data_IF_099844321606
#
_entry.id   IF_099844321606
#
_cell.length_a   1.000
_cell.length_b   1.000
_cell.length_c   1.000
_cell.angle_alpha   90.00
_cell.angle_beta   90.00
_cell.angle_gamma   90.00
#
_symmetry.space_group_name_H-M   'P 1'
#
loop_
_entity.id
_entity.type
_entity.pdbx_description
1 polymer ?
#
# COMPACT_ATOMS: atom_id res chain seq x y z
N UNK A 1 16.82 -16.68 9.10
CA UNK A 1 18.03 -16.42 8.38
C UNK A 1 17.16 -15.84 7.47
N UNK A 2 16.64 -14.48 7.45
CA UNK A 2 15.99 -14.15 5.72
C UNK A 2 17.40 -13.93 5.03
N UNK A 3 17.27 -14.87 3.76
CA UNK A 3 18.55 -14.83 2.77
C UNK A 3 18.45 -13.28 2.84
N UNK A 4 20.49 -12.80 2.76
CA UNK A 4 20.08 -10.86 2.11
C UNK A 4 20.00 -11.33 0.38
N UNK A 5 18.85 -11.08 0.11
CA UNK A 5 19.23 -11.31 -1.58
C UNK A 5 19.53 -9.87 -2.08
N UNK A 6 20.82 -9.00 -2.05
CA UNK A 6 21.45 -8.11 -2.41
C UNK A 6 21.42 -8.46 -4.01
N UNK A 7 20.95 -7.34 -4.97
CA UNK A 7 21.19 -7.89 -6.01
C UNK A 7 22.73 -7.43 -6.77
N UNK A 8 23.38 -8.46 -6.24
CA UNK A 8 25.03 -7.81 -6.35
C UNK A 8 25.36 -8.20 -7.53
N UNK A 9 24.74 -9.00 -8.64
CA UNK A 9 25.04 -9.43 -9.97
C UNK A 9 24.78 -8.00 -11.04
N UNK A 10 23.41 -7.03 -10.59
CA UNK A 10 23.41 -5.85 -11.53
C UNK A 10 24.48 -4.67 -11.04
N UNK A 11 24.56 -3.48 -11.61
CA UNK A 11 25.27 -2.29 -11.26
C UNK A 11 24.24 -1.25 -11.32
N UNK A 12 24.25 -0.20 -10.21
CA UNK A 12 23.31 1.13 -10.52
C UNK A 12 23.57 1.64 -11.84
N UNK A 13 23.31 2.52 -12.07
CA UNK A 13 23.44 3.62 -13.15
C UNK A 13 23.94 4.51 -12.80
N UNK A 14 24.60 5.51 -13.11
CA UNK A 14 25.52 6.66 -12.60
C UNK A 14 24.19 8.10 -12.52
N UNK A 15 23.06 7.91 -12.73
CA UNK A 15 22.11 8.53 -12.50
C UNK A 15 21.28 8.20 -13.13
N UNK A 16 19.61 8.45 -12.10
CA UNK A 16 18.62 7.71 -12.29
C UNK A 16 17.87 7.82 -13.90
N UNK A 17 17.34 7.42 -14.51
CA UNK A 17 17.18 7.22 -15.91
C UNK A 17 15.69 7.22 -15.97
N UNK A 18 15.01 8.31 -16.30
CA UNK A 18 13.88 8.70 -16.43
C UNK A 18 13.37 8.18 -18.10
N UNK A 19 12.60 7.14 -17.96
CA UNK A 19 12.36 6.63 -19.90
C UNK A 19 11.11 6.88 -19.76
N UNK A 20 10.74 7.06 -20.97
CA UNK A 20 9.03 7.26 -21.41
C UNK A 20 9.48 6.91 -23.40
N UNK A 21 7.84 6.74 -23.79
CA UNK A 21 7.73 6.56 -24.52
C UNK A 21 5.87 7.08 -25.29
N UNK A 22 5.77 7.36 -26.18
CA UNK A 22 4.62 7.46 -26.66
C UNK A 22 3.61 6.55 -27.45
N UNK A 23 2.76 6.64 -27.21
CA UNK A 23 1.65 5.68 -27.99
C UNK A 23 0.33 6.02 -28.58
N UNK A 24 0.08 5.86 -29.93
CA UNK A 24 -1.78 6.17 -30.45
C UNK A 24 -2.56 5.91 -28.69
N UNK A 25 -2.28 5.08 -27.76
CA UNK A 25 -3.51 5.11 -26.47
C UNK A 25 -2.43 5.42 -25.00
N UNK A 26 -1.81 6.49 -25.25
CA UNK A 26 -1.54 7.23 -23.99
C UNK A 26 0.15 7.17 -23.84
N UNK A 27 1.02 8.06 -23.07
CA UNK A 27 2.23 7.54 -23.00
C UNK A 27 2.58 7.12 -22.07
N UNK A 28 3.66 5.98 -22.12
CA UNK A 28 4.23 5.35 -21.00
C UNK A 28 5.49 5.59 -20.65
N UNK A 29 5.36 5.17 -18.99
CA UNK A 29 6.87 5.67 -18.30
C UNK A 29 6.96 3.93 -17.93
N UNK A 30 8.30 3.64 -17.74
CA UNK A 30 8.83 2.22 -17.13
C UNK A 30 9.62 2.21 -15.72
N UNK A 31 9.79 1.61 -14.57
CA UNK A 31 10.31 1.44 -14.10
C UNK A 31 10.34 -0.32 -13.25
N UNK A 32 11.21 -0.39 -12.72
CA UNK A 32 11.17 -1.92 -12.03
C UNK A 32 10.59 -2.42 -10.34
N UNK A 33 10.21 -3.65 -10.40
CA UNK A 33 10.14 -3.97 -8.92
C UNK A 33 10.29 -2.90 -7.56
N UNK A 34 11.10 -2.98 -7.01
CA UNK A 34 11.68 -1.85 -5.54
C UNK A 34 11.78 -0.77 -5.84
N UNK A 35 11.70 0.01 -7.78
CA UNK A 35 11.65 1.39 -7.68
C UNK A 35 10.84 2.06 -7.21
N UNK A 36 9.45 1.26 -7.44
CA UNK A 36 8.27 1.70 -6.63
C UNK A 36 8.05 2.56 -5.72
N UNK A 37 8.78 2.00 -4.59
CA UNK A 37 8.95 2.45 -3.22
C UNK A 37 9.83 4.44 -2.58
N UNK A 38 10.82 4.46 -4.12
CA UNK A 38 11.62 5.72 -4.16
C UNK A 38 11.31 7.18 -5.27
N UNK A 39 11.39 7.78 -5.12
CA UNK A 39 11.28 9.28 -5.78
C UNK A 39 11.73 8.89 -6.77
N UNK A 40 13.18 8.69 -7.39
CA UNK A 40 13.84 8.57 -8.74
C UNK A 40 13.92 6.74 -9.10
N UNK A 41 13.20 6.41 -10.16
CA UNK A 41 12.60 7.31 -11.18
C UNK A 41 11.10 7.56 -11.16
N UNK A 42 10.19 6.50 -10.56
CA UNK A 42 8.74 6.54 -10.08
C UNK A 42 8.17 7.91 -10.14
N UNK A 43 8.52 8.29 -9.26
CA UNK A 43 7.50 9.68 -8.54
C UNK A 43 7.68 10.58 -10.02
N UNK A 44 8.77 10.74 -10.90
CA UNK A 44 9.39 11.79 -11.31
C UNK A 44 8.58 11.23 -12.97
N UNK A 45 8.31 10.41 -13.00
CA UNK A 45 7.55 9.88 -14.71
C UNK A 45 6.60 9.79 -14.32
N UNK A 46 5.28 10.20 -13.22
CA UNK A 46 4.06 10.70 -12.98
C UNK A 46 4.49 12.36 -12.87
N UNK A 47 4.81 12.89 -12.24
CA UNK A 47 4.70 14.00 -11.66
C UNK A 47 5.42 15.37 -12.75
N UNK A 48 6.86 14.73 -13.71
CA UNK A 48 7.32 15.52 -13.83
C UNK A 48 6.84 14.83 -15.87
N UNK A 49 7.19 13.95 -16.06
CA UNK A 49 6.66 13.61 -17.16
C UNK A 49 5.42 13.20 -17.76
N UNK A 50 4.77 13.02 -16.85
CA UNK A 50 2.91 13.23 -17.05
C UNK A 50 2.77 12.11 -17.73
N UNK A 51 3.13 10.71 -17.30
CA UNK A 51 3.04 9.33 -18.40
C UNK A 51 1.45 9.19 -17.63
N UNK A 52 0.32 9.00 -18.50
CA UNK A 52 -0.56 8.01 -18.23
C UNK A 52 -0.52 6.70 -18.00
N UNK A 53 0.37 5.51 -18.21
CA UNK A 53 0.03 4.71 -17.68
C UNK A 53 1.79 3.97 -17.61
N UNK A 54 2.04 3.38 -16.62
CA UNK A 54 3.63 3.02 -16.17
C UNK A 54 3.30 1.07 -16.45
N UNK A 55 4.35 0.86 -16.94
CA UNK A 55 4.57 -0.39 -17.06
C UNK A 55 5.66 -0.97 -16.03
N UNK A 56 5.13 -1.81 -15.49
CA UNK A 56 5.89 -2.55 -14.14
C UNK A 56 6.23 -3.56 -13.59
N UNK A 57 7.08 -4.00 -14.70
CA UNK A 57 8.02 -5.13 -14.14
C UNK A 57 8.00 -5.60 -12.85
N UNK A 58 8.16 -6.80 -12.27
CA UNK A 58 8.20 -7.20 -11.14
C UNK A 58 8.81 -8.55 -10.79
N UNK A 59 9.11 -8.88 -9.15
CA UNK A 59 9.86 -9.96 -9.28
C UNK A 59 9.49 -9.83 -7.74
N UNK A 60 8.21 -9.57 -6.97
CA UNK A 60 7.96 -9.29 -5.74
C UNK A 60 7.79 -9.88 -4.75
N UNK A 61 8.41 -10.14 -3.90
CA UNK A 61 8.29 -11.14 -2.59
C UNK A 61 7.05 -10.09 -1.01
N UNK A 62 5.69 -11.18 -1.73
CA UNK A 62 5.07 -10.60 -0.48
C UNK A 62 5.04 -10.10 0.73
N UNK A 63 5.15 -9.31 1.08
CA UNK A 63 5.15 -9.34 2.87
C UNK A 63 3.94 -8.02 3.22
N UNK A 64 3.26 -9.37 3.98
CA UNK A 64 2.05 -8.85 4.89
C UNK A 64 2.44 -7.60 6.29
N UNK A 65 1.43 -7.18 6.46
CA UNK A 65 0.23 -6.48 6.09
C UNK A 65 0.32 -5.21 5.09
N UNK A 66 1.53 -4.84 4.48
CA UNK A 66 1.38 -3.71 3.63
C UNK A 66 1.93 -3.86 2.43
N UNK A 67 2.70 -4.67 2.40
CA UNK A 67 3.58 -4.48 0.82
C UNK A 67 3.11 -6.20 0.20
N UNK A 68 1.74 -6.66 -0.31
CA UNK A 68 1.75 -7.55 -0.93
C UNK A 68 1.62 -7.01 -1.96
N UNK A 69 2.29 -7.82 -2.88
CA UNK A 69 2.03 -6.83 -4.55
C UNK A 69 0.63 -6.54 -5.04
N UNK A 70 -0.19 -6.93 -4.87
CA UNK A 70 -1.84 -6.74 -5.53
C UNK A 70 -2.16 -5.47 -4.57
N UNK A 71 -1.84 -5.01 -3.44
CA UNK A 71 -2.06 -4.70 -2.74
C UNK A 71 -1.39 -3.32 -2.85
N UNK A 72 -0.12 -2.95 -2.38
CA UNK A 72 0.88 -1.47 -2.72
C UNK A 72 0.57 -1.30 -4.19
N UNK A 73 1.03 -2.23 -5.01
CA UNK A 73 1.31 -1.39 -6.47
C UNK A 73 -0.49 -0.87 -7.03
N UNK A 74 -1.44 -1.11 -6.49
CA UNK A 74 -2.56 -1.09 -6.68
C UNK A 74 -2.87 0.13 -6.04
N UNK A 75 -2.34 0.44 -4.58
CA UNK A 75 -2.45 1.49 -4.21
C UNK A 75 -1.74 2.61 -4.52
N UNK A 76 -0.36 2.32 -4.96
CA UNK A 76 0.36 3.26 -5.74
C UNK A 76 -0.22 3.89 -7.35
N UNK A 77 -1.18 3.02 -7.74
CA UNK A 77 -1.84 3.29 -8.86
C UNK A 77 -2.72 4.49 -8.80
N UNK A 78 -3.83 4.36 -7.86
CA UNK A 78 -4.69 5.28 -7.09
C UNK A 78 -4.16 6.61 -6.78
N UNK A 79 -3.21 6.70 -5.90
CA UNK A 79 -2.45 7.41 -5.06
C UNK A 79 -1.99 8.77 -6.50
N UNK A 80 -1.14 7.96 -6.99
CA UNK A 80 -0.44 8.81 -8.08
C UNK A 80 -1.56 8.80 -9.29
N UNK A 81 -2.55 8.81 -9.36
CA UNK A 81 -3.32 8.65 -10.12
C UNK A 81 -2.88 8.37 -11.97
N UNK A 82 -2.42 7.16 -11.81
CA UNK A 82 -1.91 6.47 -13.44
C UNK A 82 -2.26 5.25 -12.93
N UNK A 83 -2.57 4.60 -14.58
CA UNK A 83 -2.74 3.09 -14.80
C UNK A 83 -1.30 2.58 -14.50
N UNK A 84 -1.48 1.48 -14.05
CA UNK A 84 -0.36 0.19 -13.75
C UNK A 84 -0.10 -0.96 -14.19
N UNK A 85 0.66 -1.36 -15.17
CA UNK A 85 0.62 -2.64 -15.57
C UNK A 85 1.54 -3.71 -15.06
N UNK A 86 1.15 -4.35 -13.90
CA UNK A 86 2.36 -4.82 -12.96
C UNK A 86 2.43 -6.09 -12.87
N UNK A 87 3.02 -6.31 -14.19
CA UNK A 87 3.83 -7.86 -14.47
C UNK A 87 4.56 -8.86 -13.21
N UNK A 88 4.43 -9.25 -12.68
CA UNK A 88 4.74 -10.14 -11.34
C UNK A 88 5.90 -11.52 -11.75
N UNK A 89 6.39 -12.10 -11.44
CA UNK A 89 6.75 -13.36 -11.33
C UNK A 89 6.21 -14.56 -10.49
N UNK A 90 5.84 -15.56 -10.88
CA UNK A 90 5.11 -16.64 -10.34
C UNK A 90 5.87 -17.79 -9.68
N UNK A 91 6.55 -17.58 -8.32
CA UNK A 91 7.10 -18.35 -7.41
C UNK A 91 6.54 -18.72 -6.27
N UNK A 92 5.67 -19.41 -5.67
CA UNK A 92 5.10 -19.69 -4.73
C UNK A 92 6.05 -19.87 -3.55
N UNK A 93 7.20 -20.41 -3.97
CA UNK A 93 8.36 -20.95 -2.50
C UNK A 93 8.95 -19.70 -1.84
N UNK A 94 8.86 -18.90 -2.17
CA UNK A 94 9.23 -17.00 -1.84
C UNK A 94 8.49 -16.36 -2.48
N UNK A 95 7.46 -16.37 -2.38
CA UNK A 95 5.70 -15.40 -1.97
C UNK A 95 5.92 -14.59 -2.86
N UNK A 96 6.68 -14.97 -4.07
CA UNK A 96 6.36 -14.22 -5.49
C UNK A 96 4.67 -14.95 -6.00
N UNK A 97 3.46 -13.82 -6.15
CA UNK A 97 2.63 -13.90 -6.81
C UNK A 97 2.18 -12.35 -6.89
N UNK A 98 0.94 -12.35 -7.73
CA UNK A 98 0.50 -10.68 -7.38
C UNK A 98 0.50 -9.74 -8.90
N UNK A 99 0.04 -10.00 -9.99
CA UNK A 99 -0.38 -9.30 -11.30
C UNK A 99 -2.12 -8.59 -11.21
N UNK A 100 -1.31 -7.94 -11.66
CA UNK A 100 -2.33 -6.65 -11.86
C UNK A 100 -2.38 -5.59 -13.18
N UNK A 101 -3.70 -5.15 -13.59
CA UNK A 101 -4.25 -3.83 -14.42
C UNK A 101 -4.70 -3.05 -13.66
N UNK A 102 -4.23 -2.04 -13.06
CA UNK A 102 -4.46 -0.64 -12.22
C UNK A 102 -5.11 0.44 -12.87
N UNK A 103 -6.16 1.08 -12.46
CA UNK A 103 -6.43 2.59 -13.04
C UNK A 103 -6.55 3.19 -11.59
N UNK A 104 -6.70 4.71 -11.83
CA UNK A 104 -6.63 5.34 -11.24
C UNK A 104 -7.98 5.12 -9.53
N UNK A 105 -9.11 4.52 -10.38
CA UNK A 105 -10.01 4.16 -9.64
C UNK A 105 -10.29 3.08 -9.13
N UNK A 106 -9.12 2.36 -9.39
CA UNK A 106 -9.09 1.01 -8.58
C UNK A 106 -8.46 -0.02 -9.62
N UNK A 107 -8.22 -1.57 -9.26
CA UNK A 107 -7.83 -2.33 -10.16
C UNK A 107 -9.31 -2.89 -10.84
N UNK A 108 -8.67 -3.30 -11.85
CA UNK A 108 -9.36 -3.57 -13.56
C UNK A 108 -9.66 -5.20 -13.39
N UNK A 109 -8.33 -5.89 -13.18
CA UNK A 109 -8.16 -7.20 -13.19
C UNK A 109 -6.93 -7.41 -12.16
N UNK A 110 -6.60 -8.45 -11.49
CA UNK A 110 -5.70 -9.03 -10.59
C UNK A 110 -5.76 -10.49 -10.40
N UNK A 111 -4.44 -10.89 -10.46
CA UNK A 111 -4.59 -12.32 -9.61
C UNK A 111 -3.25 -12.19 -8.95
N UNK A 112 -3.90 -13.22 -7.71
CA UNK A 112 -3.33 -14.22 -6.64
C UNK A 112 -3.17 -15.40 -6.50
N UNK A 113 -2.01 -15.95 -5.75
CA UNK A 113 -2.59 -17.40 -5.99
C UNK A 113 -1.03 -17.99 -5.26
N UNK A 114 -1.30 -18.65 -4.23
CA UNK A 114 0.28 -19.60 -3.77
C UNK A 114 -0.23 -20.79 -3.33
N UNK A 115 -1.49 -21.23 -4.03
CA UNK A 115 -2.07 -22.65 -4.48
C UNK A 115 -1.26 -23.44 -5.17
N UNK A 116 -0.95 -22.86 -6.61
CA UNK A 116 -0.27 -23.47 -7.65
C UNK A 116 0.94 -22.70 -8.89
N UNK A 117 1.08 -23.52 -9.36
CA UNK A 117 2.59 -22.97 -9.77
C UNK A 117 2.21 -22.31 -11.30
N UNK A 118 0.67 -22.26 -12.10
CA UNK A 118 0.62 -21.98 -13.12
C UNK A 118 0.87 -20.48 -13.27
N UNK A 119 1.23 -20.16 -14.69
CA UNK A 119 1.28 -18.30 -15.01
C UNK A 119 -0.13 -18.49 -15.01
N UNK A 120 -0.16 -16.84 -15.21
CA UNK A 120 -1.73 -16.30 -15.73
C UNK A 120 -1.93 -15.07 -16.50
N UNK A 121 -2.67 -15.18 -17.00
CA UNK A 121 -2.56 -13.87 -18.36
C UNK A 121 -4.33 -13.08 -17.80
N UNK A 122 -3.85 -12.09 -17.77
CA UNK A 122 -4.93 -10.72 -17.22
C UNK A 122 -5.13 -10.08 -18.88
N UNK A 123 -6.46 -9.68 -18.78
CA UNK A 123 -6.58 -8.90 -19.85
C UNK A 123 -7.60 -7.76 -19.68
N UNK A 124 -7.62 -6.65 -19.60
CA UNK A 124 -8.69 -5.51 -19.02
C UNK A 124 -8.38 -4.09 -20.07
N UNK A 125 -9.33 -3.51 -20.37
CA UNK A 125 -9.29 -2.03 -20.73
C UNK A 125 -8.99 -0.94 -19.90
N UNK A 126 -8.62 0.30 -20.46
CA UNK A 126 -8.15 1.19 -19.23
C UNK A 126 -8.11 2.61 -20.15
N UNK A 127 -8.37 3.49 -19.61
CA UNK A 127 -8.72 4.86 -20.35
C UNK A 127 -7.14 5.20 -20.68
N UNK A 128 -6.66 6.24 -22.20
CA UNK A 128 -5.68 6.44 -22.50
C UNK A 128 -4.92 7.01 -21.74
N UNK A 129 -6.13 8.19 -21.25
CA UNK A 129 -5.89 9.09 -20.62
C UNK A 129 -6.64 9.44 -19.64
N UNK A 130 -6.55 8.62 -18.16
CA UNK A 130 -7.06 8.35 -17.37
C UNK A 130 -7.26 10.23 -16.47
N UNK A 131 -6.29 11.06 -16.29
CA UNK A 131 -6.55 12.11 -15.85
C UNK A 131 -7.85 12.94 -16.23
N UNK A 132 -7.55 12.84 -18.00
CA UNK A 132 -8.87 13.51 -18.64
C UNK A 132 -10.01 13.19 -18.39
N UNK A 133 -10.46 11.61 -18.11
CA UNK A 133 -10.97 11.03 -17.46
C UNK A 133 -12.33 11.75 -16.83
N UNK A 134 -13.57 11.73 -17.34
CA UNK A 134 -14.53 12.08 -16.19
C UNK A 134 -14.70 11.08 -14.37
N UNK A 135 -13.58 9.93 -15.06
CA UNK A 135 -13.84 9.03 -13.55
C UNK A 135 -12.60 9.39 -12.87
N UNK A 136 -11.81 10.16 -13.42
CA UNK A 136 -10.59 10.71 -12.04
C UNK A 136 -10.84 10.68 -11.32
N UNK A 137 -10.38 10.05 -10.18
CA UNK A 137 -10.43 10.42 -8.60
C UNK A 137 -9.98 12.22 -8.43
N UNK A 138 -10.48 13.03 -7.98
CA UNK A 138 -10.37 14.47 -7.62
C UNK A 138 -8.93 14.55 -6.54
N UNK A 139 -8.06 15.84 -6.61
CA UNK A 139 -6.95 15.93 -5.97
C UNK A 139 -7.42 15.80 -4.06
N UNK A 140 -6.49 14.81 -3.70
CA UNK A 140 -6.53 15.02 -2.72
C UNK A 140 -5.41 15.42 -1.85
N UNK A 141 -5.99 16.14 -0.50
CA UNK A 141 -5.34 17.06 0.51
C UNK A 141 -5.61 16.28 1.64
N UNK A 142 -4.59 15.10 2.39
CA UNK A 142 -4.83 14.52 3.34
C UNK A 142 -5.06 14.45 4.21
N UNK A 143 -4.18 15.30 4.33
CA UNK A 143 -4.60 16.03 6.32
C UNK A 143 -5.25 16.85 6.46
N UNK A 144 -5.72 17.28 5.69
CA UNK A 144 -6.93 18.66 5.37
C UNK A 144 -8.18 17.97 6.40
N UNK A 145 -8.70 16.86 6.63
CA UNK A 145 -10.06 16.01 7.27
C UNK A 145 -9.29 16.49 8.75
N UNK A 146 -7.95 15.65 8.81
CA UNK A 146 -7.41 14.98 10.24
C UNK A 146 -6.83 16.34 11.16
N UNK A 147 -6.46 17.45 10.28
CA UNK A 147 -5.89 18.46 11.18
C UNK A 147 -6.87 19.13 11.70
N UNK A 148 -8.51 19.08 11.23
CA UNK A 148 -9.63 19.84 11.22
C UNK A 148 -10.08 19.38 12.65
N UNK A 149 -10.18 18.09 12.59
CA UNK A 149 -10.85 17.53 13.84
C UNK A 149 -9.89 17.22 15.01
N UNK A 150 -10.81 17.69 16.46
CA UNK A 150 -9.97 17.23 17.84
C UNK A 150 -9.86 16.06 17.58
N UNK A 151 -8.70 15.51 18.59
CA UNK A 151 -8.47 13.89 18.98
C UNK A 151 -9.41 13.52 19.80
N UNK A 152 -9.83 12.11 19.20
CA UNK A 152 -10.68 11.44 19.75
C UNK A 152 -10.59 11.15 21.14
N UNK A 153 -11.22 10.51 22.15
CA UNK A 153 -10.38 10.51 23.35
C UNK A 153 -9.69 9.53 23.52
N UNK A 154 -9.16 9.57 24.57
CA UNK A 154 -7.98 8.56 23.67
C UNK A 154 -8.18 7.27 25.06
N UNK A 155 -8.06 5.97 24.57
CA UNK A 155 -8.13 4.99 25.32
C UNK A 155 -6.53 4.90 26.02
N UNK A 156 -6.80 4.59 27.46
CA UNK A 156 -5.36 4.52 28.27
C UNK A 156 -4.40 3.45 28.27
N UNK A 157 -4.40 2.63 27.10
CA UNK A 157 -3.76 1.58 26.71
C UNK A 157 -3.46 1.53 25.32
N UNK A 158 -2.45 2.17 24.80
CA UNK A 158 -1.44 2.22 23.70
C UNK A 158 -0.68 1.35 24.33
N UNK A 159 0.49 0.51 23.21
CA UNK A 159 0.80 -0.09 23.27
C UNK A 159 1.61 -0.46 21.76
N UNK A 160 3.21 -0.60 21.90
CA UNK A 160 4.33 -1.13 20.58
C UNK A 160 4.06 -2.55 20.44
N UNK A 161 3.61 -2.28 18.56
CA UNK A 161 4.22 -3.31 18.01
C UNK A 161 4.62 -2.78 16.67
N UNK A 162 5.50 -4.58 16.25
CA UNK A 162 6.12 -4.41 15.29
C UNK A 162 6.14 -4.67 14.02
N UNK A 163 6.24 -3.92 13.06
CA UNK A 163 5.60 -4.48 11.50
C UNK A 163 6.70 -4.33 10.96
N UNK A 164 7.45 -5.55 10.04
CA UNK A 164 8.59 -5.32 9.30
C UNK A 164 9.78 -4.90 9.77
N UNK A 165 10.19 -4.33 11.24
CA UNK A 165 11.01 -3.82 12.11
C UNK A 165 10.68 -2.60 12.71
N UNK A 166 9.91 -2.59 11.87
CA UNK A 166 9.29 -0.59 12.48
C UNK A 166 8.68 -0.95 13.49
N UNK A 167 8.69 0.01 14.78
CA UNK A 167 7.50 0.40 16.19
C UNK A 167 6.85 1.09 15.86
N UNK A 168 5.07 0.64 15.73
CA UNK A 168 4.15 0.99 15.61
C UNK A 168 3.63 1.62 17.37
N UNK A 169 3.12 2.42 17.05
CA UNK A 169 2.56 2.74 18.41
C UNK A 169 0.74 1.99 18.25
N UNK A 170 0.19 1.41 18.63
CA UNK A 170 -1.47 0.26 18.53
C UNK A 170 -2.08 1.27 19.65
N UNK A 171 -3.70 1.24 19.70
CA UNK A 171 -4.09 1.17 20.30
C UNK A 171 -5.81 0.03 19.77
N UNK A 172 -5.96 -0.93 20.86
CA UNK A 172 -6.93 -1.98 20.30
C UNK A 172 -8.37 -1.02 20.27
N UNK A 173 -8.64 -1.77 19.07
CA UNK A 173 -10.69 -1.38 18.80
C UNK A 173 -11.76 -2.41 20.03
N UNK A 174 -11.57 -2.00 21.43
CA UNK A 174 -12.48 -3.16 21.86
C UNK A 174 -14.07 -2.80 21.99
N UNK A 175 -14.49 -1.69 21.18
CA UNK A 175 -15.89 -1.56 21.40
C UNK A 175 -16.32 -2.13 19.43
N UNK A 176 -17.76 -2.52 19.66
CA UNK A 176 -17.86 -2.98 18.33
C UNK A 176 -18.17 -1.58 17.26
N UNK A 177 -17.69 -0.81 17.95
CA UNK A 177 -17.47 0.81 16.66
C UNK A 177 -17.14 1.95 18.00
N UNK A 178 -16.66 3.10 17.16
CA UNK A 178 -16.53 3.93 17.84
C UNK A 178 -15.26 5.42 16.82
N UNK A 179 -14.96 6.13 17.77
CA UNK A 179 -13.81 6.92 17.02
C UNK A 179 -12.48 6.77 17.71
N UNK A 180 -11.33 6.24 17.20
CA UNK A 180 -10.11 6.51 18.11
C UNK A 180 -8.95 7.71 17.51
N UNK A 181 -7.95 7.75 17.86
CA UNK A 181 -6.99 8.54 17.52
C UNK A 181 -5.75 7.94 18.66
N UNK A 182 -4.69 7.49 17.37
CA UNK A 182 -3.53 7.17 18.01
C UNK A 182 -2.49 8.17 17.58
N UNK A 183 -1.08 8.66 18.06
CA UNK A 183 0.04 9.14 17.43
C UNK A 183 1.24 8.89 17.82
N UNK A 184 2.02 8.84 16.69
CA UNK A 184 3.22 8.72 16.76
C UNK A 184 4.29 9.78 16.71
N UNK A 185 5.01 10.26 16.97
CA UNK A 185 5.60 11.73 16.78
C UNK A 185 4.81 12.88 15.95
N UNK A 186 4.65 13.03 15.06
CA UNK A 186 3.79 14.07 14.06
C UNK A 186 2.79 13.14 13.69
N UNK A 187 2.46 12.10 13.28
CA UNK A 187 1.65 11.59 12.55
C UNK A 187 0.45 11.63 13.80
N UNK A 188 -0.51 11.58 13.85
CA UNK A 188 -1.98 11.52 14.68
C UNK A 188 -2.88 10.98 13.35
N UNK A 189 -3.36 9.46 13.54
CA UNK A 189 -3.81 8.83 12.44
C UNK A 189 -5.91 8.62 13.51
N UNK A 190 -6.49 9.12 12.61
CA UNK A 190 -8.12 9.11 13.00
C UNK A 190 -8.86 7.68 12.37
N UNK A 191 -9.41 7.19 13.16
CA UNK A 191 -10.62 6.27 12.61
C UNK A 191 -12.14 6.60 13.14
N UNK A 192 -12.76 6.09 12.60
CA UNK A 192 -14.34 6.42 13.01
C UNK A 192 -15.02 4.69 12.56
N UNK A 193 -15.03 3.67 13.04
CA UNK A 193 -15.40 2.64 12.81
C UNK A 193 -16.71 1.86 13.15
N UNK A 194 -17.33 0.52 12.54
CA UNK A 194 -18.51 0.15 12.85
C UNK A 194 -18.53 -1.12 12.28
N UNK A 195 -18.13 -2.18 13.27
CA UNK A 195 -18.02 -3.79 12.96
C UNK A 195 -19.23 -4.22 13.09
N UNK A 196 -19.87 -5.48 11.90
CA UNK A 196 -20.82 -5.72 11.61
C UNK A 196 -21.23 -6.38 12.85
N UNK A 197 -20.24 -7.18 13.49
CA UNK A 197 -20.08 -8.04 14.86
C UNK A 197 -18.83 -7.87 15.26
N UNK A 198 -18.94 -7.40 16.84
CA UNK A 198 -17.86 -7.74 17.60
C UNK A 198 -17.54 -9.40 17.90
N UNK A 199 -16.34 -9.64 17.75
CA UNK A 199 -15.75 -11.25 17.76
C UNK A 199 -15.09 -11.56 19.30
N UNK A 200 -14.74 -11.95 19.57
CA UNK A 200 -14.01 -12.19 21.32
C UNK A 200 -12.54 -13.25 20.59
N UNK A 201 -12.55 -13.58 19.49
CA UNK A 201 -11.27 -14.35 19.10
C UNK A 201 -10.47 -14.06 17.64
N UNK A 202 -11.44 -12.49 16.93
CA UNK A 202 -10.65 -11.34 16.73
C UNK A 202 -10.20 -10.11 17.10
N UNK A 203 -9.13 -9.32 17.06
CA UNK A 203 -8.59 -8.64 18.07
C UNK A 203 -8.55 -7.72 16.61
N UNK A 204 -8.27 -6.19 17.01
CA UNK A 204 -8.30 -5.36 15.74
C UNK A 204 -7.19 -4.23 16.17
N UNK A 205 -6.75 -3.17 15.92
CA UNK A 205 -5.68 -2.33 16.32
C UNK A 205 -6.23 -1.10 15.25
N UNK A 206 -5.49 -0.14 15.69
CA UNK A 206 -5.95 0.97 15.25
C UNK A 206 -4.40 1.46 15.42
N UNK A 207 -2.80 1.68 14.52
CA UNK A 207 -1.80 1.95 14.41
C UNK A 207 -1.39 2.79 13.65
N UNK A 208 -0.46 4.29 14.47
CA UNK A 208 0.29 4.89 13.68
C UNK A 208 1.90 4.63 13.60
N UNK A 209 2.89 5.08 12.41
CA UNK A 209 4.22 5.09 12.23
C UNK A 209 4.49 6.36 11.72
N UNK A 210 5.43 7.02 12.23
CA UNK A 210 6.29 8.08 11.52
C UNK A 210 7.45 7.96 11.79
N UNK A 211 8.34 7.33 10.93
CA UNK A 211 10.00 7.29 10.85
C UNK A 211 10.67 6.60 9.78
N UNK A 212 12.02 6.38 10.07
CA UNK A 212 12.84 5.82 9.06
C UNK A 212 12.82 4.14 9.06
N UNK A 213 12.37 3.67 7.95
CA UNK A 213 12.43 2.52 7.87
C UNK A 213 13.98 1.84 7.34
N UNK A 214 14.65 0.83 7.58
CA UNK A 214 15.80 0.55 7.91
C UNK A 214 16.26 -0.79 7.54
N UNK A 215 15.40 -2.26 7.10
CA UNK A 215 15.17 -3.18 6.93
C UNK A 215 15.29 -3.18 5.73
N UNK A 216 16.02 -4.36 4.76
CA UNK A 216 16.25 -4.40 3.31
C UNK A 216 15.94 -3.42 2.43
N UNK A 217 16.41 -1.98 3.01
CA UNK A 217 16.23 -0.86 2.32
C UNK A 217 16.13 0.27 3.71
N UNK A 218 16.46 2.06 3.00
CA UNK A 218 15.99 2.91 3.50
C UNK A 218 15.08 4.25 2.77
N UNK A 219 14.07 4.06 3.98
CA UNK A 219 13.24 4.74 3.38
C UNK A 219 12.31 5.36 4.36
N UNK A 220 11.64 6.45 4.50
CA UNK A 220 10.84 7.47 5.54
C UNK A 220 9.24 7.27 5.38
N UNK A 221 8.90 6.62 6.03
CA UNK A 221 7.11 6.21 5.82
C UNK A 221 6.43 7.28 6.79
N UNK A 222 5.22 7.61 6.85
CA UNK A 222 4.21 7.98 7.78
C UNK A 222 2.63 6.85 7.35
N UNK A 223 2.77 6.15 7.98
CA UNK A 223 1.64 4.69 8.01
C UNK A 223 0.76 4.91 9.17
N UNK A 224 -0.57 5.23 8.75
CA UNK A 224 -2.36 4.91 9.64
C UNK A 224 -2.58 3.34 8.86
N UNK A 225 -3.17 2.90 10.18
CA UNK A 225 -3.45 1.85 9.42
C UNK A 225 -4.83 1.12 10.78
N UNK A 226 -5.73 0.63 10.29
CA UNK A 226 -6.65 -0.59 10.53
C UNK A 226 -6.20 -1.96 10.30
N UNK A 227 -5.65 -2.49 11.20
CA UNK A 227 -5.20 -3.92 11.09
C UNK A 227 -5.82 -5.09 11.77
N UNK A 228 -6.09 -6.27 11.29
CA UNK A 228 -6.25 -7.86 11.90
C UNK A 228 -4.91 -7.79 12.81
N UNK A 229 -5.23 -8.38 14.14
CA UNK A 229 -3.79 -9.25 14.58
C UNK A 229 -3.69 -10.56 14.58
N UNK A 230 -2.78 -11.38 14.55
CA UNK A 230 -2.31 -12.49 13.89
C UNK A 230 -3.33 -13.63 15.29
N UNK A 231 -3.49 -13.36 16.26
CA UNK A 231 -4.19 -14.10 17.56
C UNK A 231 -5.03 -13.35 18.28
N UNK A 232 -5.53 -13.32 19.50
CA UNK A 232 -6.11 -12.43 20.72
C UNK A 232 -5.19 -11.40 21.29
N UNK A 233 -3.69 -12.19 21.30
CA UNK A 233 -2.99 -11.81 21.95
C UNK A 233 -1.87 -10.56 21.48
N UNK A 234 -2.07 -9.17 22.02
CA UNK A 234 -1.71 -7.78 21.52
C UNK A 234 -0.27 -7.91 20.54
N UNK A 235 0.35 -8.78 21.39
CA UNK A 235 1.85 -8.93 20.85
C UNK A 235 2.28 -9.14 19.77
N UNK A 236 1.10 -9.89 19.05
CA UNK A 236 1.00 -10.47 17.73
C UNK A 236 0.38 -9.26 16.43
N UNK A 237 0.07 -8.19 16.93
CA UNK A 237 -0.69 -7.52 15.67
C UNK A 237 0.98 -6.91 15.44
N UNK A 238 0.58 -7.01 14.15
CA UNK A 238 1.53 -6.59 12.92
C UNK A 238 2.31 -7.88 11.88
N UNK A 239 1.63 -8.79 12.71
CA UNK A 239 2.39 -10.13 12.13
C UNK A 239 1.39 -10.40 10.99
N UNK A 240 2.17 -11.27 9.50
CA UNK A 240 1.18 -11.47 8.56
C UNK A 240 -0.04 -12.29 8.83
N UNK A 241 -1.28 -11.61 8.47
CA UNK A 241 -2.57 -12.48 8.31
C UNK A 241 -3.16 -12.59 7.12
N UNK A 242 -3.13 -14.00 7.00
CA UNK A 242 -3.96 -14.04 5.30
C UNK A 242 -5.42 -14.46 5.31
N UNK A 243 -6.16 -14.56 6.90
CA UNK A 243 -7.75 -14.48 7.09
C UNK A 243 -7.75 -13.69 8.00
N UNK A 244 -9.56 -13.60 8.04
CA UNK A 244 -10.93 -12.87 9.06
C UNK A 244 -11.26 -13.33 8.96
N UNK A 245 -12.51 -12.93 9.85
CA UNK A 245 -13.80 -12.96 9.59
C UNK A 245 -14.79 -11.97 10.28
N UNK A 246 -13.93 -11.20 10.54
CA UNK A 246 -15.09 -9.84 11.17
C UNK A 246 -14.93 -8.57 9.97
N UNK A 247 -16.17 -8.53 9.27
CA UNK A 247 -16.84 -7.19 8.82
C UNK A 247 -16.90 -6.14 9.11
N UNK A 248 -16.79 -5.02 8.24
CA UNK A 248 -16.91 -3.64 8.83
C UNK A 248 -18.43 -3.14 7.76
N UNK A 249 -19.43 -2.58 9.08
CA UNK A 249 -20.61 -1.37 8.38
C UNK A 249 -19.51 -0.06 7.52
N UNK A 250 -18.77 0.04 8.71
CA UNK A 250 -18.26 1.45 7.87
C UNK A 250 -16.89 1.24 8.63
N UNK A 251 -15.71 2.12 7.85
CA UNK A 251 -14.57 2.36 8.44
C UNK A 251 -14.40 3.97 7.84
N UNK A 252 -13.59 4.62 8.42
CA UNK A 252 -13.24 6.34 7.90
C UNK A 252 -11.69 6.14 8.91
N UNK A 253 -10.89 5.82 7.72
CA UNK A 253 -9.43 6.31 8.02
C UNK A 253 -9.00 7.25 7.60
N UNK A 254 -8.03 8.62 8.41
CA UNK A 254 -7.32 9.58 7.75
C UNK A 254 -6.00 9.55 8.79
N UNK A 255 -5.16 10.94 8.77
CA UNK A 255 -3.96 10.76 8.97
C UNK A 255 -3.56 12.43 9.32
N UNK A 256 -2.59 12.62 9.86
CA UNK A 256 -1.92 14.36 9.57
C UNK A 256 -0.81 14.36 8.97
N UNK A 257 -0.83 13.85 7.51
CA UNK A 257 0.23 13.53 6.61
C UNK A 257 1.06 14.62 6.56
N UNK A 258 2.51 14.60 6.58
CA UNK A 258 3.49 15.70 6.01
C UNK A 258 3.49 15.39 4.70
N UNK A 259 3.39 14.33 4.50
CA UNK A 259 3.58 14.54 2.36
C UNK A 259 2.07 14.53 1.74
N UNK A 260 2.02 14.29 0.61
CA UNK A 260 1.27 14.36 -0.67
C UNK A 260 1.07 13.17 -0.77
N UNK A 261 2.36 11.97 -0.72
CA UNK A 261 2.48 10.96 -1.64
C UNK A 261 2.00 9.81 -0.62
N UNK A 262 0.70 9.87 -0.76
CA UNK A 262 -0.01 8.83 0.25
C UNK A 262 -0.98 7.47 -0.53
N UNK A 263 -0.68 6.34 0.11
CA UNK A 263 -0.79 5.23 -0.81
C UNK A 263 -2.32 4.63 0.13
N UNK A 264 -3.46 4.72 -0.53
CA UNK A 264 -4.52 4.19 0.14
C UNK A 264 -4.74 2.70 -0.02
N UNK A 265 -4.82 1.64 0.74
CA UNK A 265 -5.05 0.26 0.65
C UNK A 265 -5.68 -0.29 1.51
N UNK A 266 -6.74 -1.40 0.89
CA UNK A 266 -7.83 -2.10 1.82
C UNK A 266 -7.66 -3.84 0.80
N UNK A 267 -7.34 -4.24 1.89
CA UNK A 267 -6.84 -5.93 1.95
C UNK A 267 -8.16 -6.40 2.58
N UNK A 268 -8.65 -7.19 1.90
CA UNK A 268 -9.63 -8.59 2.79
C UNK A 268 -9.06 -9.96 2.97
N UNK A 269 -10.23 -10.56 3.37
CA UNK A 269 -9.33 -12.05 4.22
C UNK A 269 -9.15 -12.96 2.66
N UNK A 270 -7.88 -13.56 2.41
CA UNK A 270 -7.67 -14.43 1.35
C UNK A 270 -6.81 -13.51 0.38
N UNK A 271 -6.72 -12.27 0.83
CA UNK A 271 -5.35 -11.84 0.39
C UNK A 271 -5.87 -11.05 -0.96
N UNK A 272 -7.23 -10.53 -1.20
CA UNK A 272 -8.00 -9.75 -1.64
C UNK A 272 -8.40 -8.09 -2.20
N UNK A 273 -8.25 -7.91 -3.44
CA UNK A 273 -8.71 -6.36 -3.31
C UNK A 273 -9.68 -6.17 -3.15
N UNK A 274 -10.61 -4.79 -2.95
CA UNK A 274 -11.78 -4.45 -2.74
C UNK A 274 -12.41 -3.45 -3.52
N UNK A 275 -12.16 -3.71 -5.23
CA UNK A 275 -12.21 -2.79 -6.13
C UNK A 275 -13.72 -1.95 -5.93
N UNK A 276 -13.97 -0.83 -6.06
CA UNK A 276 -15.43 -0.46 -5.86
C UNK A 276 -16.12 -0.09 -4.63
N UNK A 277 -15.69 -0.96 -3.59
CA UNK A 277 -16.00 -0.72 -2.32
C UNK A 277 -15.29 -0.05 -1.40
N UNK A 278 -14.61 0.92 -1.60
CA UNK A 278 -14.50 1.91 -1.06
C UNK A 278 -14.19 3.36 -2.33
N UNK A 279 -13.95 4.14 -0.94
CA UNK A 279 -13.15 5.82 -1.95
C UNK A 279 -12.97 6.38 -1.06
N UNK A 280 -11.77 7.18 -1.84
CA UNK A 280 -11.29 8.46 -1.34
C UNK A 280 -11.52 10.12 -1.33
N UNK A 281 -11.75 10.65 0.09
CA UNK A 281 -12.45 11.86 -0.39
C UNK A 281 -11.26 12.92 -0.26
N UNK A 282 -11.47 14.37 -0.71
CA UNK A 282 -10.84 15.03 -1.60
C UNK A 282 -10.15 15.87 0.16
N UNK A 283 -10.88 15.81 1.23
CA UNK A 283 -10.07 15.80 2.61
C UNK A 283 -9.26 14.72 3.04
N UNK A 284 -8.39 13.49 2.63
CA UNK A 284 -7.96 12.77 2.74
C UNK A 284 -8.71 11.50 3.48
N UNK A 285 -9.48 11.26 3.88
CA UNK A 285 -10.21 10.31 4.79
C UNK A 285 -10.29 9.06 3.66
N UNK A 286 -10.32 7.92 3.96
CA UNK A 286 -10.26 6.73 3.13
C UNK A 286 -11.77 6.35 3.85
N UNK A 287 -12.60 5.96 3.07
CA UNK A 287 -13.79 5.38 3.41
C UNK A 287 -14.64 3.96 2.64
N UNK A 288 -15.32 3.59 3.39
CA UNK A 288 -16.19 2.54 2.47
C UNK A 288 -17.89 3.03 2.68
N UNK A 289 -18.78 3.27 2.08
CA UNK A 289 -20.09 3.43 1.59
C UNK A 289 -21.01 2.03 2.71
N UNK A 290 -20.73 1.42 1.98
CA UNK A 290 -21.37 0.30 2.51
C UNK A 290 -20.48 -0.80 3.20
N UNK A 291 -21.45 -1.89 4.13
CA UNK A 291 -20.53 -3.23 4.49
C UNK A 291 -19.91 -3.88 3.80
N UNK A 292 -18.85 -4.05 4.40
CA UNK A 292 -17.52 -4.94 3.42
C UNK A 292 -18.02 -5.71 2.99
N UNK A 293 -17.70 -6.62 1.61
CA UNK A 293 -18.54 -7.54 1.50
C UNK A 293 -17.98 -8.95 1.84
N UNK A 294 -16.50 -8.70 2.63
CA UNK A 294 -15.47 -9.78 3.06
C UNK A 294 -15.20 -9.38 3.97
N UNK A 295 -14.52 -10.20 5.08
CA UNK A 295 -13.99 -9.78 6.25
C UNK A 295 -12.58 -9.24 5.90
N UNK A 296 -12.19 -7.95 6.49
CA UNK A 296 -11.15 -6.83 6.14
C UNK A 296 -9.61 -7.59 7.08
N UNK A 297 -8.86 -7.73 6.47
CA UNK A 297 -7.48 -7.68 6.96
C UNK A 297 -6.93 -6.06 7.31
N UNK A 298 -6.75 -5.57 6.40
CA UNK A 298 -6.41 -4.44 6.73
C UNK A 298 -6.76 -3.23 6.01
N UNK A 299 -6.79 -2.03 6.43
CA UNK A 299 -7.59 -0.62 5.90
C UNK A 299 -6.42 0.45 6.26
N UNK A 300 -5.08 0.76 5.02
CA UNK A 300 -4.22 1.50 5.34
C UNK A 300 -3.77 2.85 4.76
N UNK A 301 -3.43 3.66 5.55
CA UNK A 301 -3.04 4.68 4.62
C UNK A 301 -1.33 4.65 4.52
N UNK A 302 -0.70 4.31 3.44
CA UNK A 302 0.97 4.20 3.39
C UNK A 302 0.99 5.62 3.37
N UNK A 303 2.01 6.43 3.69
CA UNK A 303 2.50 7.22 3.29
C UNK A 303 4.32 7.69 2.96
N UNK A 304 4.74 7.63 2.08
CA UNK A 304 6.49 8.10 1.76
C UNK A 304 6.98 9.88 1.58
N UNK A 305 7.52 9.99 2.92
CA UNK A 305 8.21 10.85 2.97
C UNK A 305 9.81 11.13 2.24
N UNK A 306 9.58 11.28 0.78
CA UNK A 306 10.70 11.04 0.25
C UNK A 306 12.21 11.93 0.49
N UNK A 307 11.42 13.52 0.71
CA UNK A 307 12.44 13.88 1.37
C UNK A 307 13.11 14.21 2.73
N UNK A 308 12.84 13.29 3.21
CA UNK A 308 13.48 12.86 4.74
C UNK A 308 13.78 11.24 4.30
N UNK A 309 13.68 10.72 3.41
CA UNK A 309 15.30 9.69 2.94
C UNK A 309 16.55 10.20 3.11
N UNK A 310 17.51 9.53 3.66
CA UNK A 310 18.44 9.34 3.69
C UNK A 310 19.58 9.55 2.45
N UNK A 311 20.11 10.73 2.14
CA UNK A 311 21.08 10.84 1.54
C UNK A 311 21.28 9.35 0.05
N UNK A 312 21.49 9.25 -1.03
CA UNK A 312 21.33 8.42 -1.58
C UNK A 312 23.23 8.17 -1.73
N UNK A 313 23.69 7.54 -0.67
CA UNK A 313 24.88 7.90 -0.87
C UNK A 313 25.59 6.02 -0.62
N UNK A 314 24.75 5.24 -0.41
CA UNK A 314 25.18 3.49 -0.82
C UNK A 314 24.26 2.89 -1.31
N UNK A 315 23.57 2.87 -2.23
CA UNK A 315 22.59 1.01 -2.45
C UNK A 315 22.93 0.47 -2.60
N UNK A 316 22.97 -0.30 -0.60
CA UNK A 316 23.22 -1.64 -0.14
C UNK A 316 21.76 -1.74 0.71
N UNK A 317 21.28 -2.61 -0.13
CA UNK A 317 20.26 -3.51 0.60
C UNK A 317 18.62 -3.29 0.54
N UNK A 318 18.41 -2.87 -0.74
CA UNK A 318 16.93 -2.90 -1.46
C UNK A 318 17.29 -4.84 -2.31
N UNK A 319 16.49 -5.60 -2.07
CA UNK A 319 16.22 -6.92 -2.53
C UNK A 319 15.19 -7.45 -3.01
N UNK A 320 15.14 -7.40 -4.35
CA UNK A 320 14.18 -8.56 -5.22
C UNK A 320 14.95 -9.42 -5.77
N UNK A 321 15.19 -11.16 -5.46
CA UNK A 321 15.56 -12.04 -6.15
C UNK A 321 15.67 -12.35 -7.20
N UNK A 322 16.44 -11.97 -8.42
CA UNK A 322 17.11 -12.65 -9.76
C UNK A 322 16.11 -13.56 -10.12
N UNK A 323 16.06 -13.29 -11.74
CA UNK A 323 16.79 -13.77 -12.83
C UNK A 323 16.49 -13.59 -14.05
N UNK A 324 17.05 -12.82 -14.97
CA UNK A 324 16.47 -12.43 -16.09
C UNK A 324 15.38 -11.59 -16.76
N UNK A 325 15.76 -10.41 -16.97
CA UNK A 325 15.00 -9.44 -17.83
C UNK A 325 14.78 -10.26 -19.23
N UNK A 326 13.38 -10.43 -19.33
CA UNK A 326 12.43 -11.16 -20.39
C UNK A 326 11.18 -10.30 -20.50
N UNK A 327 11.38 -9.00 -21.16
CA UNK A 327 10.37 -8.27 -21.63
C UNK A 327 9.58 -8.71 -22.75
N UNK A 328 8.49 -9.66 -22.56
CA UNK A 328 7.43 -10.37 -23.43
C UNK A 328 6.17 -9.12 -22.80
N UNK A 329 5.73 -8.85 -24.03
CA UNK A 329 3.91 -8.07 -23.81
C UNK A 329 3.28 -8.98 -24.15
#
# INVERSE_FOLDING_TARGET
MTPKTSERQFNYPKEPEVVTFETPFGKFGIFTCFDILFYEPAVVLVNKMQVDTVLFPTAWMNLLPFLTAIEFHSAWAMGMRVNVLAANTHNTSIEMTGSGIYAPAGARAYSYNMKTEDGHLLIAELDAHPRLSPASPPAVSWNSYALSVEKFSQNDHEFTGIIFGDPFTFVELTKPGGNLTVCQKDLCCHLGYKMTEKRDDEVYVLGAFDGLHVIEGQYYLQICTLLKCLSTNLSTCGQPVESAQTKFEMFSLSGTFGTSYVFPEVLYSGVQLAPGEFEVLTDGRLINRNTTSKPVLTVTLFGRWYEKDPPQTDWASGSCPNKKKVLIF
#
